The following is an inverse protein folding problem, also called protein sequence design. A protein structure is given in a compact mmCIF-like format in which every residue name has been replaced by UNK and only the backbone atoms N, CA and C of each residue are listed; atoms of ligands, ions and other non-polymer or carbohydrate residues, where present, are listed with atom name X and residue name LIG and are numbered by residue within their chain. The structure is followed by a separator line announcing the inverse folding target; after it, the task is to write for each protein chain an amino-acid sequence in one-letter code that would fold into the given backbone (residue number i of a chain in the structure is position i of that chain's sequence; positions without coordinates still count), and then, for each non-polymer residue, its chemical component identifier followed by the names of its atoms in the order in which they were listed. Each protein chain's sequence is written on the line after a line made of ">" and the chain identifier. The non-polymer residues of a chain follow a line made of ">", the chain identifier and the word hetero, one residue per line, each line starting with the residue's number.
data_IF_886423511379
#
_entry.id   IF_886423511379
#
_cell.length_a   1.000
_cell.length_b   1.000
_cell.length_c   1.000
_cell.angle_alpha   90.00
_cell.angle_beta   90.00
_cell.angle_gamma   90.00
#
_symmetry.space_group_name_H-M   'P 1'
#
loop_
_entity.id
_entity.type
_entity.pdbx_description
1 polymer ?
#
# COMPACT_ATOMS: atom_id res chain seq x y z
N UNK A 1 -13.44 2.95 -5.95
CA UNK A 1 -13.38 2.19 -4.60
C UNK A 1 -12.51 2.84 -3.52
N UNK A 2 -13.06 3.52 -2.20
CA UNK A 2 -11.92 3.70 -1.16
C UNK A 2 -11.78 2.55 -0.49
N UNK A 3 -10.37 2.47 -0.30
CA UNK A 3 -9.66 1.22 0.23
C UNK A 3 -8.57 1.83 1.38
N UNK A 4 -8.23 1.38 1.94
CA UNK A 4 -7.35 1.40 3.25
C UNK A 4 -6.43 0.22 2.87
N UNK A 5 -5.21 -0.11 2.47
CA UNK A 5 -4.39 -0.69 2.93
C UNK A 5 -3.46 -0.36 3.54
N UNK A 6 -2.77 -1.62 4.38
CA UNK A 6 -2.01 -1.91 5.57
C UNK A 6 -0.95 -2.46 5.05
N UNK A 7 0.35 -1.65 5.05
CA UNK A 7 0.89 -1.99 4.05
C UNK A 7 2.65 -2.14 5.11
N UNK A 8 3.43 -3.11 5.57
CA UNK A 8 4.45 -2.91 6.66
C UNK A 8 5.67 -2.45 5.88
N UNK A 9 6.23 -1.54 6.00
CA UNK A 9 7.10 -0.75 5.32
C UNK A 9 8.20 -0.83 6.64
N UNK A 10 9.62 -1.26 5.57
CA UNK A 10 10.97 -1.50 6.57
C UNK A 10 11.82 -1.04 5.95
N UNK A 11 12.70 -0.08 5.91
CA UNK A 11 13.77 0.68 5.02
C UNK A 11 15.21 -0.69 4.87
N UNK A 12 15.34 -1.54 6.00
CA UNK A 12 16.32 -2.74 5.86
C UNK A 12 15.85 -3.43 6.35
N UNK A 13 16.89 -4.69 6.30
CA UNK A 13 16.92 -5.73 7.29
C UNK A 13 17.08 -5.35 8.81
N UNK A 14 17.85 -4.05 9.38
CA UNK A 14 18.50 -3.72 10.18
C UNK A 14 17.58 -2.45 11.05
N UNK A 15 16.56 -2.22 10.29
CA UNK A 15 15.60 -1.23 10.75
C UNK A 15 14.07 -2.07 11.21
N UNK A 16 14.19 -1.03 12.14
CA UNK A 16 12.54 -1.93 12.61
C UNK A 16 11.19 -1.16 12.08
N UNK A 17 10.52 -2.30 11.25
CA UNK A 17 9.78 -2.09 10.17
C UNK A 17 8.77 -1.51 11.07
N UNK A 18 7.27 -1.21 10.49
CA UNK A 18 5.89 -0.85 11.09
C UNK A 18 5.11 -1.03 9.77
N UNK A 19 3.52 -1.27 9.94
CA UNK A 19 2.86 -1.05 9.83
C UNK A 19 2.18 0.14 9.45
N UNK A 20 2.05 0.52 8.15
CA UNK A 20 1.56 1.89 7.78
C UNK A 20 -0.23 1.78 7.10
N UNK A 21 -0.76 2.90 7.46
CA UNK A 21 -1.42 2.97 6.75
C UNK A 21 -2.06 3.66 5.29
N UNK A 22 -2.13 3.40 4.41
CA UNK A 22 -2.30 4.07 3.09
C UNK A 22 -3.87 4.40 2.76
N UNK A 23 -4.54 5.38 2.27
CA UNK A 23 -5.37 5.62 2.04
C UNK A 23 -5.76 5.58 0.48
N UNK A 24 -6.13 5.30 -0.31
CA UNK A 24 -5.94 5.23 -1.90
C UNK A 24 -7.88 5.14 -2.11
N UNK A 25 -7.89 6.50 -2.76
CA UNK A 25 -9.40 6.44 -3.49
C UNK A 25 -9.20 6.45 -4.74
N UNK A 26 -10.36 6.49 -5.53
CA UNK A 26 -10.73 6.02 -6.77
C UNK A 26 -9.63 5.07 -7.48
N UNK A 27 -9.66 4.24 -6.58
CA UNK A 27 -9.28 2.45 -7.19
C UNK A 27 -10.28 2.09 -7.94
N UNK A 28 -10.12 1.67 -8.99
CA UNK A 28 -10.58 1.05 -10.20
C UNK A 28 -10.65 -0.01 -10.15
N UNK A 29 -12.21 -1.55 -10.07
CA UNK A 29 -12.72 -2.75 -9.11
C UNK A 29 -11.77 -3.59 -10.55
N UNK A 30 -11.24 -3.13 -11.45
CA UNK A 30 -10.79 -3.57 -12.62
C UNK A 30 -8.73 -3.78 -12.39
N UNK A 31 -8.63 -3.11 -11.30
CA UNK A 31 -7.07 -2.78 -11.40
C UNK A 31 -6.84 -4.22 -10.36
N UNK A 32 -5.38 -4.49 -10.73
CA UNK A 32 -4.79 -5.43 -9.85
C UNK A 32 -4.11 -4.90 -8.29
N UNK A 33 -4.06 -6.10 -7.31
CA UNK A 33 -3.83 -5.80 -6.02
C UNK A 33 -2.29 -5.01 -6.35
N UNK A 34 -1.31 -5.57 -7.12
CA UNK A 34 0.31 -5.09 -7.62
C UNK A 34 0.02 -3.57 -8.37
N UNK A 35 -0.73 -3.03 -9.50
CA UNK A 35 -0.95 -2.05 -9.89
C UNK A 35 -1.01 -0.68 -8.58
N UNK A 36 -2.35 -1.43 -8.07
CA UNK A 36 -2.47 -0.43 -6.51
C UNK A 36 -1.17 -0.13 -5.96
N UNK A 37 -0.36 -1.23 -6.03
CA UNK A 37 0.90 -1.25 -4.93
C UNK A 37 1.65 0.00 -5.78
N UNK A 38 1.71 -0.26 -7.16
CA UNK A 38 2.55 0.91 -7.98
C UNK A 38 2.04 2.46 -7.43
N UNK A 39 0.50 2.82 -7.43
CA UNK A 39 0.05 4.26 -6.84
C UNK A 39 0.95 4.28 -5.80
N UNK A 40 1.20 3.84 -4.88
CA UNK A 40 1.54 4.18 -3.76
C UNK A 40 3.30 3.99 -3.53
N UNK A 41 3.84 3.67 -4.88
CA UNK A 41 5.35 4.07 -4.70
C UNK A 41 5.65 5.56 -5.37
#
# INVERSE_FOLDING_TARGET
>A
MNLTLKIWRQKNASDKGKMVDYKVNDISPDMSFLEMLDVLN
#
